data_IF_282512957416
#
_entry.id   IF_282512957416
#
_cell.length_a   1.000
_cell.length_b   1.000
_cell.length_c   1.000
_cell.angle_alpha   90.00
_cell.angle_beta   90.00
_cell.angle_gamma   90.00
#
_symmetry.space_group_name_H-M   'P 1'
#
loop_
_entity.id
_entity.type
_entity.pdbx_description
1 polymer ?
#
# COMPACT_ATOMS: atom_id res chain seq x y z
N UNK A 1 -34.33 -10.74 -27.25
CA UNK A 1 -34.63 -12.08 -26.39
C UNK A 1 -32.85 -12.47 -26.16
N UNK A 2 -31.87 -12.09 -25.35
CA UNK A 2 -30.73 -12.37 -25.55
C UNK A 2 -30.86 -13.05 -23.89
N UNK A 3 -31.01 -13.71 -23.25
CA UNK A 3 -30.70 -14.18 -21.85
C UNK A 3 -29.49 -14.32 -21.06
N UNK A 4 -29.32 -13.43 -19.58
CA UNK A 4 -28.28 -13.73 -18.85
C UNK A 4 -28.05 -14.53 -18.36
N UNK A 5 -27.29 -14.87 -18.88
CA UNK A 5 -26.05 -16.38 -17.80
C UNK A 5 -25.68 -15.90 -17.20
N UNK A 6 -26.82 -15.52 -15.59
CA UNK A 6 -25.66 -15.86 -14.74
C UNK A 6 -26.12 -17.05 -14.14
N UNK A 7 -24.90 -18.13 -14.47
CA UNK A 7 -24.90 -19.47 -13.96
C UNK A 7 -25.13 -19.27 -12.29
N UNK A 8 -26.21 -20.23 -12.01
CA UNK A 8 -25.47 -20.42 -10.53
C UNK A 8 -24.99 -21.89 -10.05
N UNK A 9 -24.11 -21.77 -8.98
CA UNK A 9 -23.09 -22.66 -8.72
C UNK A 9 -24.01 -24.17 -8.76
N UNK A 10 -23.24 -25.18 -9.12
CA UNK A 10 -23.96 -26.94 -9.36
C UNK A 10 -24.33 -27.24 -7.64
N UNK A 11 -24.89 -27.84 -7.55
CA UNK A 11 -25.30 -28.20 -6.14
C UNK A 11 -23.89 -28.69 -5.17
N UNK A 12 -22.70 -29.33 -6.31
CA UNK A 12 -21.43 -30.03 -5.61
C UNK A 12 -20.47 -28.92 -5.71
N UNK A 13 -20.54 -27.50 -6.02
CA UNK A 13 -19.65 -26.50 -5.84
C UNK A 13 -20.39 -26.08 -4.44
N UNK A 14 -21.58 -25.87 -4.53
CA UNK A 14 -22.34 -25.49 -3.10
C UNK A 14 -21.71 -26.51 -1.95
N UNK A 15 -21.43 -27.23 -1.83
CA UNK A 15 -21.43 -28.39 -0.88
C UNK A 15 -19.92 -28.78 -0.80
N UNK A 16 -18.79 -28.33 -1.92
CA UNK A 16 -17.58 -28.33 -1.87
C UNK A 16 -17.54 -26.57 -1.02
N UNK A 17 -17.55 -25.85 -0.92
CA UNK A 17 -17.76 -24.53 -0.19
C UNK A 17 -18.06 -24.64 1.13
N UNK A 18 -19.27 -25.50 1.31
CA UNK A 18 -19.52 -25.39 2.74
C UNK A 18 -18.87 -26.15 3.39
N UNK A 19 -18.17 -27.24 2.68
CA UNK A 19 -17.48 -28.05 3.68
C UNK A 19 -15.86 -26.99 3.52
N UNK A 20 -15.57 -26.63 3.10
CA UNK A 20 -14.11 -25.75 3.01
C UNK A 20 -14.73 -24.77 4.26
N UNK A 21 -15.70 -23.74 4.08
CA UNK A 21 -16.26 -23.00 5.50
C UNK A 21 -16.31 -23.34 6.87
N UNK A 22 -16.21 -25.15 6.57
CA UNK A 22 -16.66 -26.10 8.30
C UNK A 22 -14.95 -25.84 8.43
N UNK A 23 -14.13 -26.91 7.22
CA UNK A 23 -12.85 -26.68 7.71
C UNK A 23 -12.15 -25.38 8.29
N UNK A 24 -12.42 -24.41 7.83
CA UNK A 24 -12.00 -23.29 7.85
C UNK A 24 -12.01 -22.82 9.60
N UNK A 25 -13.29 -22.84 9.97
CA UNK A 25 -13.94 -22.66 11.49
C UNK A 25 -13.16 -23.51 12.41
N UNK A 26 -12.93 -24.69 11.95
CA UNK A 26 -12.07 -25.80 12.88
C UNK A 26 -10.83 -25.23 12.83
N UNK A 27 -9.89 -24.79 12.02
CA UNK A 27 -9.08 -24.15 11.77
C UNK A 27 -8.75 -22.88 12.50
N UNK A 28 -9.59 -21.95 12.70
CA UNK A 28 -9.45 -20.95 13.45
C UNK A 28 -9.43 -21.33 15.05
N UNK A 29 -10.27 -22.37 14.98
CA UNK A 29 -10.78 -22.76 16.50
C UNK A 29 -9.49 -22.91 17.16
N UNK A 30 -8.66 -23.32 16.08
CA UNK A 30 -7.03 -23.97 16.75
C UNK A 30 -6.34 -23.35 15.61
N UNK A 31 -5.79 -22.17 15.89
CA UNK A 31 -4.70 -21.44 15.39
C UNK A 31 -3.50 -22.50 14.98
N UNK A 32 -2.92 -23.15 16.35
CA UNK A 32 -1.72 -23.99 16.49
C UNK A 32 -1.77 -25.00 15.26
N UNK A 33 -2.82 -25.47 14.51
CA UNK A 33 -2.73 -26.28 12.61
C UNK A 33 -2.53 -25.37 11.81
N UNK A 34 -2.22 -24.13 12.03
CA UNK A 34 -1.74 -22.97 10.97
C UNK A 34 -0.10 -22.81 11.07
N UNK A 35 0.02 -23.49 9.73
CA UNK A 35 1.52 -22.77 9.70
C UNK A 35 1.94 -21.38 8.68
N UNK A 36 3.52 -21.80 8.65
CA UNK A 36 4.03 -20.87 7.73
C UNK A 36 5.04 -21.82 6.85
N UNK A 37 5.50 -21.59 5.56
CA UNK A 37 6.79 -22.39 4.82
C UNK A 37 7.47 -20.78 4.92
N UNK A 38 8.79 -20.89 5.29
CA UNK A 38 9.83 -19.76 4.81
C UNK A 38 10.20 -19.51 3.43
N UNK A 39 10.49 -18.72 2.40
CA UNK A 39 11.10 -18.92 1.55
C UNK A 39 12.21 -17.58 1.63
N UNK A 40 13.38 -17.95 1.21
CA UNK A 40 14.85 -17.06 0.97
C UNK A 40 14.64 -16.44 0.29
N UNK A 41 15.20 -14.89 0.91
CA UNK A 41 15.49 -13.84 0.33
C UNK A 41 16.69 -13.43 0.32
N UNK A 42 17.13 -12.94 -0.74
CA UNK A 42 18.82 -13.14 -0.87
C UNK A 42 19.75 -11.63 -1.58
N UNK A 43 20.48 -11.05 -1.38
CA UNK A 43 21.21 -10.64 -1.72
C UNK A 43 21.89 -10.78 -3.26
N UNK A 44 21.22 -10.08 -4.33
CA UNK A 44 21.84 -10.71 -5.81
C UNK A 44 23.20 -10.42 -5.64
N UNK A 45 24.06 -10.21 -5.55
CA UNK A 45 25.44 -9.83 -5.98
C UNK A 45 26.02 -10.24 -4.76
N UNK A 46 25.97 -11.27 -3.72
CA UNK A 46 26.68 -12.14 -2.89
C UNK A 46 25.68 -13.49 -2.78
N UNK A 47 24.59 -13.35 -2.71
CA UNK A 47 24.04 -14.97 -2.82
C UNK A 47 23.68 -14.93 -1.55
N UNK A 48 23.97 -13.83 -0.14
CA UNK A 48 23.48 -13.78 1.03
C UNK A 48 22.21 -14.06 1.43
N UNK A 49 21.75 -15.06 2.23
CA UNK A 49 20.33 -15.14 2.90
C UNK A 49 20.26 -13.65 3.37
N UNK A 50 19.58 -12.39 3.39
CA UNK A 50 18.77 -11.38 4.04
C UNK A 50 17.77 -11.32 5.06
N UNK A 51 16.74 -12.35 4.44
CA UNK A 51 15.65 -12.47 5.26
C UNK A 51 14.68 -13.74 4.56
N UNK A 52 13.59 -13.92 5.33
CA UNK A 52 12.71 -14.76 4.46
C UNK A 52 11.24 -14.25 4.13
N UNK A 53 10.49 -14.82 3.53
CA UNK A 53 9.01 -14.35 3.42
C UNK A 53 8.36 -15.57 3.94
N UNK A 54 7.26 -15.54 4.96
CA UNK A 54 6.44 -16.44 5.78
C UNK A 54 4.92 -16.13 4.48
N UNK A 55 4.83 -17.26 3.89
CA UNK A 55 4.08 -18.06 3.27
C UNK A 55 3.11 -19.03 4.20
N UNK A 56 1.93 -18.34 3.78
CA UNK A 56 0.57 -19.05 4.95
C UNK A 56 0.58 -20.64 4.42
N UNK A 57 0.41 -21.52 4.91
CA UNK A 57 -0.31 -23.14 4.87
C UNK A 57 -1.20 -23.55 5.80
N UNK A 58 -2.22 -23.99 5.56
CA UNK A 58 -3.44 -24.63 5.82
C UNK A 58 -2.50 -26.50 6.24
N UNK A 59 -3.40 -27.07 7.65
CA UNK A 59 -2.60 -28.55 7.55
C UNK A 59 -2.47 -29.23 6.42
N UNK A 60 -1.35 -30.05 6.88
CA UNK A 60 -0.55 -31.07 5.87
C UNK A 60 -2.17 -31.69 5.61
N UNK A 61 -2.37 -31.84 3.88
CA UNK A 61 -3.05 -33.11 3.55
C UNK A 61 -4.77 -32.79 4.00
N UNK A 62 -4.95 -31.43 4.57
CA UNK A 62 -6.28 -30.96 4.28
C UNK A 62 -6.38 -30.28 3.01
N UNK A 63 -8.11 -30.16 3.05
CA UNK A 63 -8.44 -29.42 1.76
C UNK A 63 -8.13 -27.56 1.98
N UNK A 64 -7.78 -27.20 2.78
CA UNK A 64 -7.63 -25.89 3.18
C UNK A 64 -5.57 -25.33 3.08
N UNK A 65 -5.08 -26.95 2.48
CA UNK A 65 -3.44 -26.65 2.94
C UNK A 65 -2.86 -25.81 2.07
N UNK A 66 -3.60 -25.28 0.84
CA UNK A 66 -2.97 -24.14 0.21
C UNK A 66 -3.55 -23.24 0.23
N UNK A 67 -3.06 -22.00 0.41
CA UNK A 67 -3.47 -20.73 0.80
C UNK A 67 -4.79 -20.22 -0.32
N UNK A 68 -4.96 -20.22 -1.09
CA UNK A 68 -5.53 -19.72 -2.32
C UNK A 68 -7.26 -19.83 -2.12
N UNK A 69 -6.95 -21.24 -1.23
CA UNK A 69 -8.40 -22.31 -1.37
C UNK A 69 -8.98 -21.69 0.39
N UNK A 70 -8.00 -21.79 0.88
CA UNK A 70 -8.07 -20.97 2.33
C UNK A 70 -8.51 -19.91 2.90
N UNK A 71 -7.62 -19.40 1.94
CA UNK A 71 -8.33 -17.07 1.89
C UNK A 71 -9.57 -17.06 1.19
N UNK A 72 -9.91 -17.45 0.11
CA UNK A 72 -11.50 -17.94 -0.59
C UNK A 72 -12.36 -18.53 0.05
N UNK A 73 -12.42 -19.70 1.35
CA UNK A 73 -13.07 -19.90 2.40
C UNK A 73 -13.47 -18.92 3.50
N UNK A 74 -12.80 -18.23 3.59
CA UNK A 74 -12.56 -17.33 4.61
C UNK A 74 -13.31 -15.78 4.33
N UNK A 75 -12.92 -15.52 2.84
CA UNK A 75 -13.72 -14.66 2.09
C UNK A 75 -15.44 -15.06 2.10
N UNK A 76 -15.59 -16.34 2.05
CA UNK A 76 -16.87 -16.72 1.55
C UNK A 76 -17.98 -16.70 3.50
N UNK A 77 -17.11 -17.16 4.29
CA UNK A 77 -17.47 -16.83 5.87
C UNK A 77 -17.49 -15.71 6.24
N UNK A 78 -16.82 -14.44 5.52
CA UNK A 78 -16.87 -13.09 6.20
C UNK A 78 -15.30 -13.31 7.22
N UNK A 79 -14.58 -14.03 7.36
CA UNK A 79 -13.41 -13.98 8.34
C UNK A 79 -12.04 -14.30 7.85
N UNK A 80 -12.18 -13.05 6.95
CA UNK A 80 -10.49 -12.83 6.40
C UNK A 80 -9.13 -12.30 7.29
N UNK A 81 -10.58 -11.18 8.37
CA UNK A 81 -9.64 -10.61 8.96
C UNK A 81 -8.74 -11.68 10.06
N UNK A 82 -9.88 -12.32 10.64
CA UNK A 82 -9.67 -13.44 11.44
C UNK A 82 -8.26 -14.63 11.14
N UNK A 83 -8.44 -15.12 9.62
CA UNK A 83 -7.71 -15.86 8.71
C UNK A 83 -6.12 -15.06 8.89
N UNK A 84 -6.18 -13.62 8.63
CA UNK A 84 -5.34 -12.99 7.96
C UNK A 84 -4.46 -13.03 9.64
N UNK A 85 -4.72 -12.99 10.91
CA UNK A 85 -4.38 -12.26 12.37
C UNK A 85 -4.04 -13.91 12.70
N UNK A 86 -4.05 -15.09 12.15
CA UNK A 86 -4.04 -16.38 12.57
C UNK A 86 -2.83 -16.80 11.52
N UNK A 87 -2.77 -16.01 10.23
CA UNK A 87 -1.68 -16.17 9.63
C UNK A 87 -0.39 -15.87 10.29
N UNK A 88 -0.28 -14.37 10.54
CA UNK A 88 0.60 -13.45 11.22
C UNK A 88 1.13 -14.25 12.24
N UNK A 89 0.53 -14.70 13.20
CA UNK A 89 0.89 -15.01 14.43
C UNK A 89 1.42 -16.56 14.02
N UNK A 90 0.97 -17.17 13.14
CA UNK A 90 1.83 -18.63 13.08
C UNK A 90 3.27 -18.41 12.64
N UNK A 91 3.02 -17.25 11.14
CA UNK A 91 4.64 -16.76 10.81
C UNK A 91 5.71 -16.23 11.75
N UNK A 92 5.19 -15.60 13.19
CA UNK A 92 5.71 -14.71 13.95
C UNK A 92 5.99 -15.94 15.03
N UNK A 93 5.64 -16.95 15.25
CA UNK A 93 5.46 -18.78 16.20
C UNK A 93 6.65 -18.81 15.55
N UNK A 94 6.25 -19.22 14.34
CA UNK A 94 7.45 -20.15 13.52
C UNK A 94 8.97 -19.45 13.60
N UNK A 95 8.63 -18.64 13.27
CA UNK A 95 10.21 -17.73 13.27
C UNK A 95 10.84 -17.59 14.73
N UNK A 96 10.32 -17.28 15.38
CA UNK A 96 10.28 -17.53 16.90
C UNK A 96 11.22 -18.87 17.44
N UNK A 97 10.37 -19.82 17.19
CA UNK A 97 10.75 -21.09 17.30
C UNK A 97 11.72 -21.46 17.11
N UNK A 98 12.33 -21.53 15.11
CA UNK A 98 13.40 -21.62 14.71
C UNK A 98 14.50 -20.72 15.29
N UNK A 99 14.11 -19.91 16.14
CA UNK A 99 15.62 -18.85 16.34
C UNK A 99 15.64 -17.69 15.34
N UNK A 100 14.64 -16.98 14.44
CA UNK A 100 15.00 -15.94 13.16
C UNK A 100 15.47 -15.31 14.08
N UNK A 101 16.42 -14.17 14.11
CA UNK A 101 16.36 -12.63 14.82
C UNK A 101 17.60 -11.87 13.43
N UNK A 102 17.67 -10.80 14.01
CA UNK A 102 18.72 -9.80 13.41
C UNK A 102 19.60 -10.67 13.00
N UNK A 103 20.76 -10.36 11.32
CA UNK A 103 20.66 -9.96 10.56
C UNK A 103 19.40 -10.20 9.47
N UNK A 104 18.60 -11.19 9.71
CA UNK A 104 17.46 -12.05 8.86
C UNK A 104 16.13 -10.79 9.42
N UNK A 105 15.48 -10.45 8.21
CA UNK A 105 14.49 -9.88 7.77
C UNK A 105 13.09 -11.44 7.63
N UNK A 106 12.34 -10.73 8.51
CA UNK A 106 10.79 -11.79 8.45
C UNK A 106 9.86 -10.87 7.71
N UNK A 107 9.73 -11.31 6.30
CA UNK A 107 8.27 -10.55 5.48
C UNK A 107 6.88 -11.15 6.07
N UNK A 108 6.03 -10.55 6.19
CA UNK A 108 4.51 -11.29 6.29
C UNK A 108 3.58 -10.04 5.72
N UNK A 109 2.58 -11.24 5.08
CA UNK A 109 1.52 -10.36 4.00
C UNK A 109 0.95 -9.88 4.95
N UNK A 110 -0.02 -8.94 4.65
CA UNK A 110 -1.63 -8.50 5.21
C UNK A 110 -2.39 -8.17 4.32
N UNK A 111 -3.71 -9.04 4.48
CA UNK A 111 -5.02 -8.72 3.69
C UNK A 111 -5.50 -7.42 4.53
N UNK A 112 -6.10 -6.92 3.43
CA UNK A 112 -6.70 -5.38 3.63
C UNK A 112 -7.78 -5.63 4.60
N UNK A 113 -9.27 -7.00 4.57
CA UNK A 113 -9.66 -6.48 5.30
C UNK A 113 -9.37 -6.59 7.01
N UNK A 114 -7.71 -7.02 7.20
CA UNK A 114 -7.40 -7.28 8.55
C UNK A 114 -7.31 -5.75 9.10
N UNK A 115 -6.84 -4.77 7.88
CA UNK A 115 -6.77 -3.50 8.13
C UNK A 115 -7.90 -2.62 9.52
N UNK A 116 -7.41 -2.21 9.78
CA UNK A 116 -8.41 -1.70 11.19
C UNK A 116 -8.73 -2.04 12.48
N UNK A 117 -8.67 -3.47 12.35
CA UNK A 117 -9.03 -4.49 13.16
C UNK A 117 -8.30 -4.46 14.61
N UNK A 118 -8.78 -4.96 15.36
CA UNK A 118 -8.03 -5.12 16.73
C UNK A 118 -6.96 -6.17 16.63
N UNK A 119 -5.53 -6.51 16.58
CA UNK A 119 -4.58 -7.42 16.83
C UNK A 119 -5.38 -8.35 18.24
N UNK A 120 -5.57 -9.49 17.82
CA UNK A 120 -5.53 -10.23 19.16
C UNK A 120 -4.10 -10.23 19.62
N UNK A 121 -4.32 -10.40 21.76
CA UNK A 121 -3.73 -10.28 22.71
C UNK A 121 -2.35 -11.19 22.68
N UNK A 122 -2.86 -12.58 21.86
CA UNK A 122 -1.46 -13.16 21.63
C UNK A 122 -0.07 -12.83 20.75
N UNK A 123 -1.11 -11.94 19.25
CA UNK A 123 -0.54 -11.50 18.33
C UNK A 123 0.51 -9.99 19.05
N UNK A 124 -0.45 -9.17 19.81
CA UNK A 124 0.24 -8.63 20.69
C UNK A 124 1.45 -8.37 21.28
N UNK A 125 1.41 -9.88 22.29
CA UNK A 125 2.53 -10.56 22.99
C UNK A 125 3.73 -10.68 22.41
N UNK A 126 3.38 -11.57 21.84
CA UNK A 126 4.33 -11.98 20.52
C UNK A 126 5.18 -11.40 20.15
N UNK A 127 4.55 -10.08 19.41
CA UNK A 127 5.34 -8.80 18.52
C UNK A 127 5.85 -7.86 19.72
N UNK A 128 5.77 -8.14 20.50
CA UNK A 128 6.03 -7.10 21.91
C UNK A 128 7.54 -7.94 22.07
N UNK A 129 7.20 -9.49 22.48
CA UNK A 129 8.36 -10.48 23.01
C UNK A 129 9.84 -10.00 21.66
N UNK A 130 9.28 -10.16 20.84
CA UNK A 130 10.15 -10.46 19.12
C UNK A 130 10.64 -8.98 18.69
N UNK A 131 9.82 -7.76 19.18
CA UNK A 131 10.53 -6.01 18.78
C UNK A 131 11.77 -6.32 19.69
N UNK A 132 12.78 -5.63 18.33
CA UNK A 132 13.98 -5.36 18.44
C UNK A 132 15.00 -6.77 18.29
N UNK A 133 14.32 -7.62 18.16
CA UNK A 133 14.92 -8.54 18.03
C UNK A 133 15.07 -9.10 16.73
N UNK A 134 13.77 -9.54 15.98
CA UNK A 134 13.59 -9.70 14.70
C UNK A 134 13.07 -8.60 13.57
N UNK A 135 13.61 -7.98 13.29
CA UNK A 135 13.27 -7.07 12.23
C UNK A 135 11.86 -7.50 10.85
N UNK A 136 11.01 -7.34 11.12
CA UNK A 136 9.64 -7.69 10.28
C UNK A 136 9.21 -6.60 9.03
N UNK A 137 9.14 -6.67 7.88
CA UNK A 137 8.59 -6.42 6.89
C UNK A 137 7.30 -6.72 7.05
N UNK A 138 6.00 -5.50 6.70
CA UNK A 138 4.75 -5.89 6.65
C UNK A 138 4.77 -5.54 5.10
N UNK A 139 3.95 -6.45 4.25
CA UNK A 139 4.00 -6.15 3.05
C UNK A 139 2.30 -6.00 2.43
N UNK A 140 1.97 -4.82 2.04
CA UNK A 140 0.57 -4.62 1.37
C UNK A 140 0.90 -4.87 -0.21
N UNK A 141 -0.66 -5.24 -1.01
CA UNK A 141 -0.92 -5.28 -1.96
C UNK A 141 -1.73 -3.94 -2.61
N UNK A 142 -1.40 -3.77 -3.68
CA UNK A 142 -2.14 -2.72 -4.32
C UNK A 142 -3.75 -2.49 -4.30
N UNK A 143 -4.73 -3.96 -3.78
CA UNK A 143 -5.93 -3.86 -3.84
C UNK A 143 -6.28 -2.93 -2.32
N UNK A 144 -4.93 -3.08 -1.36
CA UNK A 144 -5.25 -2.45 -0.43
C UNK A 144 -5.75 -0.89 -0.35
N UNK A 145 -5.22 0.06 -1.21
CA UNK A 145 -5.31 1.51 -1.74
C UNK A 145 -7.07 1.80 -2.03
N UNK A 146 -7.51 0.88 -3.14
CA UNK A 146 -8.77 0.88 -3.86
C UNK A 146 -9.71 0.34 -2.55
N UNK A 147 -9.57 -0.81 -1.76
CA UNK A 147 -10.15 -1.34 -0.68
C UNK A 147 -10.48 -0.08 0.65
N UNK A 148 -9.50 0.66 1.17
CA UNK A 148 -9.34 1.25 2.21
C UNK A 148 -8.81 2.30 2.23
N UNK A 149 -8.29 3.20 1.50
CA UNK A 149 -7.43 3.89 1.49
C UNK A 149 -6.78 4.79 2.88
N UNK A 150 -7.61 4.93 3.98
CA UNK A 150 -7.76 5.72 5.29
C UNK A 150 -6.98 4.47 6.10
N UNK A 151 -7.62 3.31 6.04
CA UNK A 151 -7.32 2.49 6.74
C UNK A 151 -6.02 1.82 6.86
N UNK A 152 -5.47 1.81 5.01
CA UNK A 152 -4.55 1.31 4.56
C UNK A 152 -2.99 2.22 5.34
N UNK A 153 -3.38 3.56 5.19
CA UNK A 153 -2.29 4.43 5.49
C UNK A 153 -2.12 4.42 7.08
N UNK A 154 -3.24 4.36 7.91
CA UNK A 154 -3.28 4.28 9.16
C UNK A 154 -2.61 2.64 9.69
N UNK A 155 -2.51 2.30 9.19
CA UNK A 155 -2.07 0.47 9.42
C UNK A 155 -0.90 0.39 8.71
N UNK A 156 -0.06 1.11 7.95
CA UNK A 156 1.16 1.59 7.54
C UNK A 156 1.75 2.36 8.81
N UNK A 157 0.91 3.35 9.21
CA UNK A 157 1.36 4.58 10.25
C UNK A 157 1.55 3.26 11.74
N UNK A 158 0.79 2.21 11.85
CA UNK A 158 1.00 1.53 13.03
C UNK A 158 1.72 0.36 12.84
N UNK A 159 2.33 0.33 11.52
CA UNK A 159 3.38 -0.96 11.51
C UNK A 159 4.66 -0.46 11.93
N UNK A 160 4.54 1.17 10.82
CA UNK A 160 6.17 2.12 11.53
C UNK A 160 6.39 2.26 12.89
N UNK A 161 5.27 2.38 13.86
CA UNK A 161 5.23 2.90 15.23
C UNK A 161 5.67 1.63 16.20
N UNK A 162 5.23 0.72 15.30
CA UNK A 162 5.63 -0.86 15.77
C UNK A 162 7.83 -0.96 15.81
N UNK A 163 8.40 -0.08 15.29
CA UNK A 163 9.58 -0.27 14.65
C UNK A 163 9.29 -1.55 13.54
N UNK A 164 8.59 -2.09 12.60
CA UNK A 164 7.88 -2.37 11.71
C UNK A 164 8.52 -1.98 10.20
N UNK A 165 8.95 -2.76 9.36
CA UNK A 165 9.24 -1.86 8.01
C UNK A 165 7.97 -2.55 7.17
N UNK A 166 7.74 -1.51 6.03
CA UNK A 166 6.56 -1.81 5.22
C UNK A 166 7.51 -2.47 3.37
N UNK A 167 6.23 -2.74 2.84
CA UNK A 167 6.51 -3.49 1.73
C UNK A 167 5.38 -3.25 0.50
N UNK A 168 5.86 -3.18 -0.66
CA UNK A 168 4.83 -3.34 -1.12
C UNK A 168 4.75 -4.19 -2.21
N UNK A 169 4.08 -5.35 -2.35
CA UNK A 169 4.01 -6.52 -3.36
C UNK A 169 2.96 -6.20 -4.40
N UNK A 170 3.55 -7.30 -5.50
CA UNK A 170 3.08 -7.53 -6.96
C UNK A 170 3.59 -6.16 -7.55
N UNK A 171 4.69 -5.34 -7.40
CA UNK A 171 4.50 -4.43 -8.37
C UNK A 171 4.71 -4.20 -9.81
N UNK A 172 3.56 -3.98 -10.47
CA UNK A 172 3.58 -4.23 -12.35
C UNK A 172 2.92 -5.70 -12.43
N UNK A 173 2.24 -5.89 -11.73
CA UNK A 173 1.14 -7.36 -11.67
C UNK A 173 -0.25 -6.64 -12.47
N UNK A 174 -0.33 -5.33 -11.95
CA UNK A 174 -1.07 -4.70 -12.29
C UNK A 174 -0.87 -2.71 -12.44
N UNK A 175 -1.37 -2.24 -13.19
CA UNK A 175 -1.06 -0.79 -13.58
C UNK A 175 -1.54 0.02 -12.10
N UNK A 176 -2.16 -0.18 -11.54
CA UNK A 176 -2.72 0.08 -10.06
C UNK A 176 -1.47 0.02 -8.85
N UNK A 177 -0.85 -1.06 -9.21
CA UNK A 177 -0.14 -1.09 -8.10
C UNK A 177 1.41 -0.19 -7.80
N UNK A 178 1.49 1.08 -8.38
CA UNK A 178 2.35 2.22 -8.56
C UNK A 178 1.54 3.45 -8.15
N UNK A 179 0.18 3.34 -7.58
CA UNK A 179 -0.22 4.41 -7.38
C UNK A 179 -0.33 4.04 -5.52
N UNK A 180 0.16 3.15 -4.86
CA UNK A 180 0.11 3.08 -3.53
C UNK A 180 1.50 3.49 -3.13
N UNK A 181 2.96 3.39 -3.89
CA UNK A 181 4.31 4.14 -3.37
C UNK A 181 4.09 5.43 -2.93
N UNK A 182 3.50 6.10 -3.73
CA UNK A 182 3.94 7.82 -3.16
C UNK A 182 3.30 8.09 -1.36
N UNK A 183 2.00 7.10 -1.18
CA UNK A 183 1.55 7.55 -0.21
C UNK A 183 2.03 6.33 0.98
N UNK A 184 2.44 5.11 0.90
CA UNK A 184 3.25 4.21 2.07
C UNK A 184 4.40 4.65 2.32
N UNK A 185 5.23 5.32 1.08
CA UNK A 185 6.63 5.40 1.39
C UNK A 185 7.41 3.52 1.93
N UNK A 186 7.55 3.08 0.92
CA UNK A 186 7.75 2.05 1.09
C UNK A 186 9.65 1.99 1.30
N UNK A 187 9.75 1.05 2.26
CA UNK A 187 11.09 0.25 2.46
C UNK A 187 11.97 -0.62 1.68
N UNK A 188 10.70 -1.70 1.12
CA UNK A 188 10.54 -2.85 0.12
C UNK A 188 9.87 -2.24 -1.04
N UNK A 189 10.49 -1.99 -2.43
CA UNK A 189 9.72 -2.51 -3.51
C UNK A 189 9.42 -3.86 -3.82
N UNK A 190 8.73 -4.75 -4.41
CA UNK A 190 8.78 -5.94 -4.54
C UNK A 190 8.29 -6.22 -6.06
N UNK A 191 9.32 -6.39 -7.05
CA UNK A 191 8.66 -6.94 -8.52
C UNK A 191 8.39 -7.81 -8.69
N UNK A 192 7.02 -8.14 -9.22
CA UNK A 192 6.16 -9.39 -10.04
C UNK A 192 6.99 -9.78 -10.59
N UNK A 193 6.50 -11.65 -10.76
CA UNK A 193 7.55 -12.54 -11.54
C UNK A 193 7.70 -11.49 -12.88
N UNK A 194 6.48 -11.65 -13.55
CA UNK A 194 6.18 -11.00 -14.79
C UNK A 194 7.21 -10.27 -15.20
N UNK A 195 7.16 -9.71 -14.87
CA UNK A 195 8.92 -8.40 -15.11
C UNK A 195 9.71 -9.04 -14.88
N UNK A 196 10.19 -9.61 -14.75
CA UNK A 196 11.39 -10.39 -14.81
C UNK A 196 11.73 -11.83 -15.38
N UNK A 197 10.52 -12.81 -15.66
CA UNK A 197 10.19 -13.83 -16.29
C UNK A 197 9.52 -13.70 -18.38
N UNK A 198 9.09 -12.22 -18.09
CA UNK A 198 8.69 -12.32 -19.48
C UNK A 198 9.15 -10.97 -20.54
N UNK A 199 9.22 -10.87 -21.57
CA UNK A 199 9.77 -9.94 -22.41
C UNK A 199 9.32 -8.86 -21.90
N UNK A 200 10.72 -7.90 -22.03
CA UNK A 200 10.92 -6.28 -21.62
C UNK A 200 9.68 -5.96 -22.58
N UNK A 201 8.88 -5.16 -22.48
CA UNK A 201 7.80 -4.00 -23.09
C UNK A 201 7.99 -2.50 -22.87
N UNK A 202 7.32 -1.42 -23.60
CA UNK A 202 7.34 -0.18 -22.97
C UNK A 202 6.63 -0.02 -21.61
N UNK A 203 5.60 -1.19 -21.48
CA UNK A 203 4.72 -0.54 -19.93
C UNK A 203 5.99 -1.30 -18.55
N UNK A 204 6.74 -2.21 -18.91
CA UNK A 204 7.60 -3.21 -18.26
C UNK A 204 8.66 -1.89 -17.84
N UNK A 205 9.32 -1.07 -19.01
CA UNK A 205 9.75 0.21 -18.39
C UNK A 205 9.44 1.10 -18.00
N UNK A 206 7.98 1.73 -17.97
CA UNK A 206 7.15 2.55 -17.35
C UNK A 206 7.55 1.83 -16.18
N UNK A 207 7.33 0.80 -15.54
CA UNK A 207 6.96 0.34 -13.79
C UNK A 207 8.17 0.42 -13.68
N UNK A 208 9.70 0.04 -14.35
CA UNK A 208 11.20 0.11 -13.45
C UNK A 208 11.13 1.36 -13.61
N UNK A 209 11.12 2.59 -14.06
CA UNK A 209 11.22 3.94 -14.10
C UNK A 209 10.95 4.15 -12.84
N UNK A 210 9.27 4.33 -13.05
CA UNK A 210 8.16 4.31 -11.85
C UNK A 210 8.89 3.95 -10.75
N UNK A 211 9.61 2.68 -10.22
CA UNK A 211 9.74 2.02 -9.34
C UNK A 211 11.55 2.66 -8.69
N UNK A 212 12.22 3.13 -9.77
CA UNK A 212 13.24 3.40 -9.49
C UNK A 212 13.60 5.03 -8.87
N UNK A 213 12.72 5.83 -9.88
CA UNK A 213 12.59 7.24 -9.39
C UNK A 213 12.10 7.28 -7.71
N UNK A 214 10.90 6.02 -7.39
CA UNK A 214 10.33 6.16 -5.67
C UNK A 214 11.81 5.58 -4.91
N UNK A 215 12.47 4.19 -5.33
CA UNK A 215 14.07 4.08 -4.70
C UNK A 215 14.50 5.40 -4.54
N UNK A 216 15.08 5.81 -5.45
CA UNK A 216 15.96 6.77 -5.60
C UNK A 216 15.65 8.49 -4.61
N UNK A 217 14.14 8.62 -4.48
CA UNK A 217 13.21 9.52 -3.24
C UNK A 217 13.76 9.15 -2.10
N UNK A 218 13.38 7.75 -2.11
CA UNK A 218 13.05 7.46 -0.64
C UNK A 218 13.96 6.62 -0.01
N UNK A 219 15.15 5.91 -0.35
CA UNK A 219 15.77 4.74 -0.48
C UNK A 219 15.39 3.34 -0.12
N UNK A 220 14.10 3.15 -0.58
CA UNK A 220 13.75 2.13 -1.03
C UNK A 220 14.73 0.63 -1.60
N UNK A 221 14.64 -0.59 -1.09
CA UNK A 221 15.50 -1.27 -1.97
C UNK A 221 14.53 -1.91 -2.96
N UNK A 222 14.85 -2.55 -3.89
CA UNK A 222 14.26 -2.99 -4.65
C UNK A 222 14.54 -4.80 -4.52
N UNK A 223 13.63 -5.68 -4.13
CA UNK A 223 13.27 -6.78 -4.57
C UNK A 223 12.42 -7.27 -6.01
N UNK A 224 13.09 -7.64 -6.40
CA UNK A 224 12.56 -9.25 -7.60
C UNK A 224 11.93 -10.95 -7.01
N UNK A 225 10.99 -10.90 -7.39
CA UNK A 225 10.03 -11.95 -6.76
C UNK A 225 10.10 -13.22 -8.53
N UNK A 226 10.50 -14.39 -8.16
CA UNK A 226 10.22 -15.35 -9.01
C UNK A 226 11.20 -15.53 -9.99
N UNK A 227 12.43 -15.53 -9.43
CA UNK A 227 13.54 -15.76 -9.93
C UNK A 227 14.19 -17.48 -9.91
N UNK A 228 13.77 -17.60 -11.10
CA UNK A 228 13.84 -19.13 -11.18
C UNK A 228 15.10 -19.49 -12.31
N UNK A 229 16.15 -19.02 -13.14
CA UNK A 229 16.61 -19.16 -13.61
C UNK A 229 18.21 -17.90 -13.31
N UNK A 230 19.50 -18.09 -14.13
CA UNK A 230 20.48 -17.23 -13.73
C UNK A 230 20.20 -16.10 -14.77
N UNK A 231 19.38 -16.05 -16.03
CA UNK A 231 18.68 -15.13 -16.86
C UNK A 231 17.80 -13.79 -16.05
N UNK A 232 16.97 -14.58 -15.34
CA UNK A 232 16.10 -13.61 -14.59
C UNK A 232 16.57 -12.84 -13.60
N UNK A 233 17.69 -13.80 -12.71
CA UNK A 233 18.51 -12.57 -11.91
C UNK A 233 19.53 -11.93 -12.20
N UNK A 234 20.06 -12.19 -13.60
CA UNK A 234 20.52 -10.51 -14.51
C UNK A 234 19.46 -9.50 -14.61
N UNK A 235 18.44 -9.97 -15.59
CA UNK A 235 17.29 -9.03 -15.87
C UNK A 235 16.67 -8.33 -14.43
N UNK A 236 16.48 -9.08 -13.24
CA UNK A 236 16.15 -8.26 -11.97
C UNK A 236 17.61 -7.23 -11.91
N UNK A 237 18.68 -7.64 -11.69
CA UNK A 237 19.61 -6.86 -11.67
C UNK A 237 19.25 -5.28 -12.57
N UNK A 238 19.60 -5.79 -13.91
CA UNK A 238 19.08 -4.60 -14.58
C UNK A 238 18.31 -3.69 -14.52
N UNK A 239 17.06 -4.25 -13.58
CA UNK A 239 16.02 -3.51 -13.83
C UNK A 239 16.37 -2.63 -12.04
N UNK A 240 17.24 -2.81 -11.28
CA UNK A 240 17.48 -1.99 -10.52
C UNK A 240 17.00 -2.94 -8.76
N UNK A 241 17.05 -4.20 -9.31
CA UNK A 241 16.68 -5.19 -8.12
C UNK A 241 18.13 -5.33 -7.51
N UNK A 242 18.24 -5.16 -5.57
CA UNK A 242 19.31 -5.43 -5.00
C UNK A 242 18.96 -7.09 -4.07
N UNK A 243 17.83 -7.58 -4.16
CA UNK A 243 17.35 -8.34 -3.17
C UNK A 243 16.69 -9.26 -4.54
N UNK A 244 17.06 -10.84 -4.06
CA UNK A 244 16.08 -11.58 -4.88
C UNK A 244 15.11 -12.61 -4.39
N UNK A 245 14.51 -13.32 -5.09
CA UNK A 245 13.51 -14.69 -4.36
C UNK A 245 12.76 -14.77 -5.63
N UNK A 246 12.97 -16.91 -4.75
CA UNK A 246 12.57 -17.41 -6.33
C UNK A 246 13.16 -18.50 -5.97
N UNK A 247 12.83 -19.49 -6.93
CA UNK A 247 13.60 -21.21 -6.52
C UNK A 247 14.71 -21.23 -7.19
N UNK A 248 15.47 -20.11 -7.85
CA UNK A 248 16.66 -20.28 -8.03
C UNK A 248 17.85 -20.59 -6.76
N UNK A 249 16.92 -19.78 -5.53
CA UNK A 249 17.37 -19.92 -4.18
C UNK A 249 17.13 -20.64 -3.37
N UNK A 250 16.03 -20.95 -3.36
CA UNK A 250 15.59 -21.73 -2.48
C UNK A 250 13.73 -21.87 -2.78
N UNK A 251 13.15 -23.09 -2.54
CA UNK A 251 11.20 -23.14 -2.48
C UNK A 251 11.18 -22.89 -0.76
N UNK A 252 9.56 -22.08 -0.80
CA UNK A 252 9.02 -22.40 0.38
C UNK A 252 9.53 -23.39 1.18
N UNK A 253 9.68 -23.26 2.38
CA UNK A 253 10.04 -24.88 3.29
C UNK A 253 9.95 -24.43 4.62
N UNK A 254 10.36 -25.20 5.60
CA UNK A 254 10.78 -25.11 7.37
C UNK A 254 12.12 -24.11 6.93
N UNK A 255 12.13 -23.29 8.03
CA UNK A 255 13.49 -21.94 7.92
C UNK A 255 14.24 -23.32 8.47
N UNK A 256 15.95 -22.89 7.90
CA UNK A 256 16.98 -24.09 7.87
C UNK A 256 17.27 -24.09 9.76
N UNK A 257 18.26 -24.79 10.35
CA UNK A 257 18.81 -24.44 12.16
C UNK A 257 19.88 -23.07 11.21
N UNK A 258 19.44 -22.11 11.93
CA UNK A 258 20.46 -21.08 11.91
C UNK A 258 21.28 -20.65 12.77
N UNK A 259 22.29 -20.48 12.36
CA UNK A 259 24.08 -20.46 13.11
C UNK A 259 23.88 -19.89 14.63
N UNK A 260 24.02 -20.24 15.68
CA UNK A 260 24.14 -19.72 16.92
C UNK A 260 24.19 -18.42 17.02
N UNK A 261 24.32 -17.32 17.52
CA UNK A 261 24.38 -16.09 17.31
C UNK A 261 25.65 -16.00 17.51
N UNK A 262 26.95 -15.74 16.91
CA UNK A 262 28.38 -15.12 17.21
C UNK A 262 27.99 -14.22 18.45
N UNK A 263 28.63 -14.27 19.74
CA UNK A 263 28.45 -12.99 20.92
C UNK A 263 28.78 -12.39 20.36
N UNK A 264 28.25 -10.86 20.33
CA UNK A 264 28.35 -9.37 19.97
C UNK A 264 29.51 -8.90 21.12
N UNK A 265 30.22 -9.65 21.66
CA UNK A 265 31.27 -9.51 22.22
C UNK A 265 32.73 -10.37 21.90
N UNK A 266 33.02 -11.13 20.73
CA UNK A 266 34.00 -11.68 20.24
C UNK A 266 34.42 -10.80 19.20
N UNK A 267 35.13 -9.90 19.55
CA UNK A 267 36.65 -9.01 19.09
C UNK A 267 37.52 -9.76 18.15
N UNK A 268 36.94 -10.20 16.69
CA UNK A 268 37.70 -10.28 15.66
C UNK A 268 37.97 -9.64 14.25
N UNK A 269 38.51 -8.73 13.88
CA UNK A 269 38.92 -8.12 12.88
C UNK A 269 39.30 -8.98 11.78
N UNK A 270 38.02 -9.18 11.01
CA UNK A 270 38.09 -10.17 9.98
C UNK A 270 38.30 -8.93 9.08
N UNK A 271 39.79 -9.45 7.75
CA UNK A 271 40.01 -8.30 6.59
C UNK A 271 38.82 -7.77 6.17
N UNK A 272 39.18 -6.28 6.49
CA UNK A 272 38.27 -5.86 5.62
C UNK A 272 37.81 -6.18 3.79
N UNK A 273 37.00 -6.69 3.50
CA UNK A 273 36.29 -6.48 1.85
C UNK A 273 35.99 -4.68 2.41
N UNK A 274 35.90 -4.64 0.81
CA UNK A 274 35.36 -3.33 0.63
C UNK A 274 34.19 -3.01 1.11
N UNK A 275 33.41 -2.30 1.91
CA UNK A 275 32.55 -2.25 2.66
C UNK A 275 31.12 -1.55 1.14
N UNK A 276 31.06 -2.44 0.46
CA UNK A 276 29.88 -2.18 -0.56
C UNK A 276 28.36 -1.85 0.64
N UNK A 277 27.70 -0.79 0.91
CA UNK A 277 26.90 -0.97 2.17
C UNK A 277 25.80 -2.17 1.93
N UNK A 278 26.37 -2.98 3.17
CA UNK A 278 25.41 -4.24 3.48
C UNK A 278 23.97 -3.77 3.60
N UNK A 279 23.27 -4.42 2.66
CA UNK A 279 21.19 -3.92 2.84
C UNK A 279 21.19 -3.79 4.23
N UNK A 280 21.22 -3.14 4.87
CA UNK A 280 20.63 -2.79 6.02
C UNK A 280 18.59 -3.10 6.59
N UNK A 281 18.41 -4.34 6.16
CA UNK A 281 17.36 -4.70 6.86
C UNK A 281 16.69 -4.69 8.37
N UNK A 282 17.63 -4.02 8.91
CA UNK A 282 17.51 -4.29 10.36
C UNK A 282 17.30 -3.27 11.02
N UNK A 283 18.01 -1.75 10.39
CA UNK A 283 18.04 -0.66 11.45
C UNK A 283 16.22 0.05 10.41
N UNK A 284 15.84 0.63 11.80
CA UNK A 284 14.51 1.36 11.70
C UNK A 284 14.93 2.84 10.99
N UNK A 285 15.99 3.06 10.53
CA UNK A 285 15.95 4.33 10.10
C UNK A 285 16.27 4.21 8.54
N UNK A 286 15.48 5.04 7.70
CA UNK A 286 14.99 4.76 6.11
C UNK A 286 16.70 4.74 6.06
N UNK A 287 16.93 3.76 4.47
CA UNK A 287 18.50 4.07 4.15
C UNK A 287 19.10 5.43 3.18
N UNK A 288 18.00 6.32 3.36
CA UNK A 288 19.10 7.47 2.80
C UNK A 288 18.57 8.78 4.20
N UNK A 289 19.55 9.48 4.58
CA UNK A 289 19.19 10.78 5.05
C UNK A 289 19.60 11.78 4.17
N UNK A 290 18.35 12.26 4.50
CA UNK A 290 18.03 13.90 3.39
C UNK A 290 17.65 13.68 2.10
N UNK A 291 16.06 13.91 2.16
CA UNK A 291 15.77 15.25 1.92
C UNK A 291 14.34 15.50 2.82
N UNK A 292 14.22 16.48 3.06
CA UNK A 292 13.47 17.24 4.01
C UNK A 292 11.88 16.58 4.42
N UNK A 293 12.11 15.95 5.23
CA UNK A 293 11.01 15.78 6.48
C UNK A 293 10.49 16.74 6.74
N UNK A 294 9.38 17.16 6.26
CA UNK A 294 8.22 17.68 7.43
C UNK A 294 8.41 16.82 8.85
N UNK A 295 8.55 17.36 10.12
CA UNK A 295 8.67 16.38 11.08
C UNK A 295 7.79 15.57 11.07
N UNK A 296 8.09 14.34 10.96
CA UNK A 296 7.15 13.19 12.04
C UNK A 296 6.60 13.60 12.91
N UNK A 297 6.55 14.46 13.72
CA UNK A 297 5.35 14.81 14.82
C UNK A 297 4.47 15.85 14.29
N UNK A 298 4.51 16.29 12.82
CA UNK A 298 3.19 16.85 12.06
C UNK A 298 2.15 15.58 12.66
N UNK A 299 1.11 15.64 13.50
CA UNK A 299 -0.19 15.10 13.34
C UNK A 299 -0.69 15.21 11.97
N UNK A 300 -0.50 14.53 10.58
CA UNK A 300 -1.41 14.76 9.96
C UNK A 300 -2.85 14.57 9.58
N UNK A 301 -3.19 14.03 10.85
CA UNK A 301 -5.03 13.75 11.22
C UNK A 301 -5.32 15.39 11.12
N UNK A 302 -4.54 16.05 11.79
CA UNK A 302 -5.37 17.31 12.10
C UNK A 302 -5.33 18.60 11.67
N UNK A 303 -4.48 18.89 10.26
CA UNK A 303 -4.24 19.66 9.65
C UNK A 303 -5.19 19.27 8.11
N UNK A 304 -5.77 20.25 7.12
CA UNK A 304 -6.06 20.22 6.36
C UNK A 304 -5.27 20.28 5.54
N UNK A 305 -5.49 19.62 3.97
CA UNK A 305 -4.59 20.01 2.88
C UNK A 305 -4.03 21.91 2.56
N UNK A 306 -5.19 22.39 2.45
CA UNK A 306 -4.52 24.26 2.78
C UNK A 306 -3.58 24.83 3.59
N UNK A 307 -3.61 24.03 4.86
CA UNK A 307 -3.04 24.31 5.81
C UNK A 307 -1.95 23.75 5.98
N UNK A 308 -1.77 22.40 5.69
CA UNK A 308 -0.33 21.82 5.39
C UNK A 308 0.40 22.34 4.09
N UNK A 309 0.13 23.02 3.35
CA UNK A 309 0.79 23.77 2.57
C UNK A 309 1.21 25.33 2.35
N UNK A 310 0.04 25.84 2.93
CA UNK A 310 0.35 27.33 3.18
C UNK A 310 1.13 27.86 4.28
N UNK A 311 1.75 26.68 5.16
CA UNK A 311 3.03 26.62 6.08
C UNK A 311 4.49 26.97 5.39
N UNK A 312 4.57 26.11 4.33
CA UNK A 312 5.67 26.30 3.64
C UNK A 312 5.77 27.06 2.64
N UNK A 313 4.40 27.81 1.89
CA UNK A 313 4.64 28.47 0.64
C UNK A 313 3.60 29.85 0.75
N UNK A 314 4.49 30.45 -0.35
CA UNK A 314 3.61 32.21 -0.42
C UNK A 314 2.17 31.91 -0.41
N UNK A 315 0.96 32.05 -0.11
CA UNK A 315 -0.35 32.05 -0.08
C UNK A 315 -0.96 33.37 -1.21
N UNK A 316 -1.36 33.30 -2.22
CA UNK A 316 -2.37 34.29 -2.95
C UNK A 316 -3.09 34.10 -3.22
N UNK A 317 -3.54 35.68 -3.54
CA UNK A 317 -5.35 35.72 -3.21
C UNK A 317 -6.14 35.62 -4.86
N UNK A 318 -6.47 35.37 -5.10
CA UNK A 318 -7.95 35.22 -6.26
C UNK A 318 -9.40 34.79 -6.21
N UNK A 319 -10.05 35.28 -7.22
CA UNK A 319 -11.35 34.97 -7.68
C UNK A 319 -11.73 33.71 -8.00
N UNK A 320 -13.03 33.24 -7.81
CA UNK A 320 -13.52 31.32 -8.56
C UNK A 320 -13.01 31.61 -9.78
N UNK A 321 -13.26 32.47 -11.15
CA UNK A 321 -12.60 32.18 -12.24
C UNK A 321 -11.42 31.53 -12.42
N UNK A 322 -10.39 32.36 -12.02
CA UNK A 322 -8.77 31.70 -12.19
C UNK A 322 -8.63 29.78 -11.40
N UNK A 323 -9.05 29.55 -10.21
CA UNK A 323 -9.74 28.65 -9.80
C UNK A 323 -10.08 27.46 -10.44
N UNK A 324 -11.30 27.13 -10.61
CA UNK A 324 -12.05 26.85 -11.76
C UNK A 324 -10.86 26.85 -13.34
N UNK A 325 -10.12 27.78 -13.88
CA UNK A 325 -9.27 27.24 -14.40
C UNK A 325 -7.94 26.60 -14.20
N UNK A 326 -7.72 27.00 -13.63
CA UNK A 326 -6.60 26.44 -12.73
C UNK A 326 -6.57 24.73 -12.53
N UNK A 327 -8.05 24.57 -11.92
CA UNK A 327 -8.54 22.83 -11.46
C UNK A 327 -9.06 22.12 -12.78
N UNK A 328 -9.13 22.58 -13.79
CA UNK A 328 -9.97 21.82 -14.92
C UNK A 328 -8.30 21.69 -15.57
N UNK A 329 -7.46 22.35 -15.05
CA UNK A 329 -5.91 22.64 -16.12
C UNK A 329 -5.13 21.15 -15.53
N UNK A 330 -5.45 21.30 -13.93
CA UNK A 330 -4.85 20.19 -12.81
C UNK A 330 -5.63 18.64 -13.41
N UNK A 331 -6.97 18.98 -14.03
CA UNK A 331 -7.65 17.58 -14.27
C UNK A 331 -7.53 17.05 -15.70
N UNK A 332 -7.05 17.79 -16.36
CA UNK A 332 -6.54 17.73 -18.13
C UNK A 332 -5.32 16.96 -17.37
N UNK A 333 -4.38 17.10 -16.71
CA UNK A 333 -3.33 16.60 -16.25
C UNK A 333 -3.29 15.48 -16.04
N UNK A 334 -4.36 15.03 -15.16
CA UNK A 334 -4.51 13.35 -14.33
C UNK A 334 -5.23 12.58 -15.73
N UNK A 335 -5.63 13.33 -16.98
CA UNK A 335 -6.09 12.76 -17.84
C UNK A 335 -5.28 12.06 -18.52
N UNK A 336 -4.42 12.82 -19.10
CA UNK A 336 -3.09 12.72 -19.67
C UNK A 336 -2.22 11.32 -19.02
N UNK A 337 -2.26 11.99 -17.88
CA UNK A 337 -1.01 10.74 -17.21
C UNK A 337 -1.32 9.62 -16.66
N UNK A 338 -2.79 9.03 -17.34
CA UNK A 338 -3.22 7.97 -16.85
C UNK A 338 -3.18 7.05 -15.64
N UNK A 339 -3.09 5.71 -15.90
CA UNK A 339 -3.43 4.76 -14.97
C UNK A 339 -2.77 4.75 -13.71
N UNK A 340 -1.69 4.91 -13.18
CA UNK A 340 -1.19 4.84 -11.67
C UNK A 340 -1.31 6.51 -10.99
N UNK A 341 -2.48 7.41 -11.84
CA UNK A 341 -2.56 8.43 -11.12
C UNK A 341 -3.62 8.06 -10.11
N UNK A 342 -3.66 8.83 -8.81
CA UNK A 342 -4.34 9.34 -7.82
C UNK A 342 -4.72 11.11 -8.08
N UNK A 343 -6.13 10.79 -7.97
CA UNK A 343 -6.91 11.87 -8.10
C UNK A 343 -7.85 12.04 -6.40
N UNK A 344 -7.82 13.42 -6.09
CA UNK A 344 -8.53 13.57 -4.37
C UNK A 344 -9.37 15.06 -5.09
N UNK A 345 -10.26 15.18 -4.64
CA UNK A 345 -10.91 16.83 -4.91
C UNK A 345 -11.70 17.22 -3.86
N UNK A 346 -11.72 18.51 -3.28
CA UNK A 346 -13.12 18.66 -2.13
C UNK A 346 -14.03 19.83 -2.99
N UNK A 347 -15.38 19.57 -2.50
CA UNK A 347 -16.23 20.35 -2.71
C UNK A 347 -17.23 20.74 -1.59
N UNK A 348 -17.30 21.56 -1.15
CA UNK A 348 -17.63 22.84 -0.30
C UNK A 348 -18.98 21.55 0.27
N UNK A 349 -19.81 21.18 -0.72
CA UNK A 349 -21.26 20.76 -0.55
C UNK A 349 -21.12 19.45 -1.75
N UNK A 350 -21.99 18.37 -1.69
CA UNK A 350 -23.09 17.18 -2.61
C UNK A 350 -23.41 18.13 -3.75
N UNK A 351 -24.12 19.42 -3.70
CA UNK A 351 -25.03 19.58 -4.72
C UNK A 351 -23.82 20.49 -5.57
N UNK A 352 -22.73 20.87 -4.87
CA UNK A 352 -21.76 21.33 -5.94
C UNK A 352 -20.97 20.26 -6.94
N UNK A 353 -21.22 18.97 -6.48
CA UNK A 353 -21.31 18.16 -7.31
C UNK A 353 -22.26 17.91 -8.80
N UNK A 354 -22.29 18.21 -9.38
CA UNK A 354 -22.98 18.80 -10.70
C UNK A 354 -23.22 17.52 -11.65
N UNK A 355 -24.30 17.02 -12.25
CA UNK A 355 -23.99 16.04 -13.40
C UNK A 355 -22.80 16.15 -14.46
N UNK A 356 -22.49 17.57 -14.72
CA UNK A 356 -21.39 17.75 -15.61
C UNK A 356 -20.36 17.45 -14.69
N UNK A 357 -20.16 17.77 -13.33
CA UNK A 357 -18.81 17.54 -12.81
C UNK A 357 -18.67 15.67 -12.78
N UNK A 358 -19.80 15.25 -12.51
CA UNK A 358 -19.98 13.60 -12.47
C UNK A 358 -19.41 13.08 -13.89
N UNK A 359 -20.12 13.57 -14.91
CA UNK A 359 -19.71 12.89 -16.00
C UNK A 359 -17.93 12.89 -16.27
N UNK A 360 -17.45 14.22 -15.81
CA UNK A 360 -15.99 14.70 -15.90
C UNK A 360 -15.30 13.62 -14.91
N UNK A 361 -15.25 13.17 -13.78
CA UNK A 361 -14.75 12.57 -12.38
C UNK A 361 -15.18 11.04 -13.00
N UNK A 362 -16.20 10.59 -13.57
CA UNK A 362 -16.29 8.99 -14.19
C UNK A 362 -15.19 9.09 -15.10
N UNK A 363 -14.76 9.83 -16.42
CA UNK A 363 -13.72 9.92 -17.50
C UNK A 363 -12.61 10.05 -16.45
N UNK A 364 -12.36 10.23 -15.48
CA UNK A 364 -11.20 10.48 -14.75
C UNK A 364 -11.18 9.39 -14.15
N UNK A 365 -12.11 8.35 -13.26
CA UNK A 365 -11.60 7.16 -12.92
C UNK A 365 -11.81 5.86 -14.17
N UNK A 366 -12.23 6.37 -15.28
CA UNK A 366 -11.26 5.25 -16.53
C UNK A 366 -10.14 5.29 -16.54
N UNK A 367 -9.57 6.31 -16.39
CA UNK A 367 -8.05 6.40 -16.51
C UNK A 367 -7.00 6.61 -15.48
N UNK A 368 -7.97 7.00 -14.23
CA UNK A 368 -6.82 7.39 -13.15
C UNK A 368 -7.43 5.55 -12.11
N UNK A 369 -6.35 5.52 -11.17
CA UNK A 369 -6.38 4.47 -10.59
C UNK A 369 -7.44 4.77 -9.20
N UNK A 370 -7.20 5.87 -8.62
CA UNK A 370 -8.18 5.85 -7.16
C UNK A 370 -8.23 7.35 -7.45
N UNK A 371 -10.04 7.71 -7.93
CA UNK A 371 -10.73 8.71 -8.42
C UNK A 371 -11.37 9.92 -6.70
N UNK A 372 -11.25 10.50 -6.13
CA UNK A 372 -11.77 10.75 -4.87
C UNK A 372 -12.56 11.92 -4.66
N UNK A 373 -13.84 12.34 -4.47
CA UNK A 373 -14.56 13.22 -4.23
C UNK A 373 -15.63 13.57 -3.01
N UNK A 374 -14.80 14.21 -2.24
CA UNK A 374 -14.79 14.80 -0.78
C UNK A 374 -15.81 15.35 -1.16
N UNK A 375 -17.10 15.53 0.02
CA UNK A 375 -17.94 16.93 0.32
C UNK A 375 -18.84 16.63 1.34
N UNK A 376 -19.69 17.69 1.87
CA UNK A 376 -20.44 17.78 2.57
C UNK A 376 -22.22 16.83 2.32
N UNK A 377 -22.05 16.30 2.77
CA UNK A 377 -23.33 15.03 2.04
C UNK A 377 -22.61 14.58 0.90
N UNK A 378 -21.84 14.37 0.17
CA UNK A 378 -21.30 13.74 -0.52
C UNK A 378 -21.80 12.32 -0.56
N UNK A 379 -22.15 11.63 -1.38
CA UNK A 379 -22.57 10.34 -1.38
C UNK A 379 -21.14 9.07 -1.88
N UNK A 380 -21.30 8.01 -0.72
CA UNK A 380 -20.56 6.76 -1.16
C UNK A 380 -19.92 6.63 -2.50
N UNK A 381 -20.44 6.82 -3.78
CA UNK A 381 -20.57 6.24 -4.85
C UNK A 381 -21.14 7.81 -5.79
N UNK A 382 -20.53 8.88 -6.13
CA UNK A 382 -21.18 10.07 -6.64
C UNK A 382 -21.45 9.92 -8.58
N UNK A 383 -20.28 8.97 -8.58
CA UNK A 383 -20.15 8.73 -10.45
C UNK A 383 -19.83 7.10 -10.21
N UNK A 384 -20.14 6.87 -11.16
CA UNK A 384 -18.86 5.56 -11.96
C UNK A 384 -17.72 5.19 -11.73
N UNK A 385 -17.25 4.56 -11.09
CA UNK A 385 -15.96 4.20 -10.13
C UNK A 385 -15.11 5.65 -9.78
N UNK A 386 -16.20 6.24 -9.41
CA UNK A 386 -15.24 7.71 -8.51
C UNK A 386 -16.04 7.30 -6.58
N UNK A 387 -14.61 7.26 -5.93
CA UNK A 387 -15.13 7.28 -4.36
C UNK A 387 -15.43 8.06 -3.90
N UNK A 388 -16.60 8.42 -2.91
CA UNK A 388 -17.31 9.59 -2.42
C UNK A 388 -16.82 9.27 -0.97
N UNK A 389 -16.70 10.51 -0.29
CA UNK A 389 -16.53 10.53 1.19
C UNK A 389 -17.49 11.85 1.82
N UNK A 390 -18.09 11.81 2.50
CA UNK A 390 -18.86 13.19 3.47
C UNK A 390 -17.72 13.49 4.37
N UNK A 391 -17.97 15.03 4.60
CA UNK A 391 -17.33 15.63 5.46
C UNK A 391 -17.94 15.73 7.07
N UNK A 392 -17.05 14.95 7.99
CA UNK A 392 -18.05 15.82 9.15
C UNK A 392 -17.78 17.21 9.44
N UNK A 393 -19.26 17.98 9.50
CA UNK A 393 -19.88 18.96 9.51
C UNK A 393 -18.14 19.81 10.33
N UNK A 394 -17.82 19.17 11.45
CA UNK A 394 -17.03 20.10 12.00
C UNK A 394 -15.53 20.72 12.13
N UNK A 395 -15.11 19.58 11.04
CA UNK A 395 -13.94 19.54 9.88
C UNK A 395 -13.28 20.33 9.21
N UNK A 396 -12.62 21.47 9.80
CA UNK A 396 -12.30 22.62 8.76
C UNK A 396 -11.91 22.51 7.61
N UNK A 397 -12.14 21.38 6.61
CA UNK A 397 -11.76 21.19 5.64
C UNK A 397 -13.08 21.00 4.16
N UNK A 398 -14.48 21.62 4.89
CA UNK A 398 -15.43 22.07 4.95
C UNK A 398 -15.43 23.52 3.80
N UNK A 399 -14.40 24.68 4.65
CA UNK A 399 -13.72 25.72 3.94
C UNK A 399 -13.37 25.53 2.51
N UNK A 400 -12.99 24.49 1.83
CA UNK A 400 -11.93 24.53 1.43
C UNK A 400 -11.88 23.98 -0.06
N UNK A 401 -11.24 24.30 -1.16
CA UNK A 401 -11.29 23.77 -2.13
C UNK A 401 -10.00 23.27 -2.74
N UNK A 402 -9.42 22.01 -2.41
CA UNK A 402 -8.68 20.85 -2.62
C UNK A 402 -8.55 20.27 -3.96
N UNK A 403 -7.83 20.02 -4.74
CA UNK A 403 -7.44 19.29 -6.14
C UNK A 403 -5.87 19.15 -5.95
N UNK A 404 -5.58 17.76 -6.06
CA UNK A 404 -4.92 17.05 -5.75
C UNK A 404 -4.61 15.66 -6.98
N UNK A 405 -3.72 15.72 -7.57
CA UNK A 405 -3.25 14.63 -8.73
C UNK A 405 -1.91 14.09 -8.41
N UNK A 406 -1.91 13.08 -8.21
CA UNK A 406 -0.34 12.55 -8.00
C UNK A 406 -0.04 11.05 -8.46
N UNK A 407 0.81 11.13 -9.44
CA UNK A 407 1.24 10.09 -10.12
C UNK A 407 2.69 9.69 -9.93
N UNK A 408 3.31 8.37 -10.74
CA UNK A 408 4.95 8.01 -10.73
C UNK A 408 5.85 9.30 -10.88
N UNK A 409 5.13 10.18 -11.85
CA UNK A 409 6.19 11.03 -12.08
C UNK A 409 5.72 12.36 -12.61
N UNK A 410 4.36 12.58 -12.01
CA UNK A 410 4.01 13.63 -12.12
C UNK A 410 3.38 14.01 -10.18
N UNK A 411 3.22 15.34 -9.65
CA UNK A 411 2.37 15.51 -8.50
C UNK A 411 2.02 16.78 -8.67
N UNK A 412 0.61 17.19 -8.68
CA UNK A 412 0.17 18.84 -8.67
C UNK A 412 -0.83 18.79 -7.95
N UNK A 413 -1.44 20.05 -6.74
CA UNK A 413 -2.40 20.30 -6.14
C UNK A 413 -2.28 21.73 -6.54
N UNK A 414 -2.98 22.28 -6.29
CA UNK A 414 -4.13 23.43 -6.24
C UNK A 414 -4.81 23.12 -4.71
N UNK A 415 -4.73 24.74 -3.73
CA UNK A 415 -5.57 24.07 -2.69
C UNK A 415 -5.91 25.21 -2.16
N UNK A 416 -7.39 25.55 -2.15
CA UNK A 416 -7.82 27.48 -1.79
C UNK A 416 -8.70 27.07 -0.49
N UNK A 417 -8.62 28.37 -0.05
CA UNK A 417 -9.86 28.47 0.68
C UNK A 417 -10.32 29.66 1.09
N UNK A 418 -11.68 28.99 1.38
CA UNK A 418 -12.68 30.76 0.89
C UNK A 418 -12.64 31.50 1.96
N UNK A 419 -12.90 32.99 1.50
CA UNK A 419 -12.72 33.79 2.47
C UNK A 419 -13.95 34.30 3.10
N UNK A 420 -15.09 34.05 2.45
CA UNK A 420 -16.28 34.05 3.20
C UNK A 420 -16.66 35.47 2.63
N UNK A 421 -15.96 36.05 1.75
CA UNK A 421 -17.00 37.46 1.36
C UNK A 421 -18.59 37.23 0.76
N UNK A 422 -18.92 38.00 1.17
CA UNK A 422 -21.17 38.72 0.81
C UNK A 422 -20.39 38.90 -0.57
N UNK A 423 -21.17 38.55 -1.51
CA UNK A 423 -21.51 39.16 -3.22
C UNK A 423 -21.91 37.87 -4.16
N UNK A 424 -22.00 38.07 -5.17
CA UNK A 424 -21.90 36.92 -6.41
C UNK A 424 -21.24 36.32 -6.41
N UNK A 425 -21.06 34.56 -6.01
CA UNK A 425 -20.60 33.55 -6.44
C UNK A 425 -18.85 33.36 -6.86
N UNK A 426 -19.03 34.57 -8.40
CA UNK A 426 -18.10 34.39 -9.25
C UNK A 426 -16.92 35.56 -8.35
N UNK A 427 -17.74 36.65 -7.31
CA UNK A 427 -16.41 37.54 -6.97
C UNK A 427 -16.23 36.79 -5.79
N UNK A 428 -16.62 35.65 -5.09
CA UNK A 428 -15.89 35.07 -4.10
C UNK A 428 -14.43 35.46 -3.99
N UNK A 429 -13.46 35.93 -2.82
CA UNK A 429 -11.88 35.53 -2.96
C UNK A 429 -11.56 34.17 -2.22
N UNK A 430 -10.31 34.00 -2.96
CA UNK A 430 -10.08 32.78 -1.85
C UNK A 430 -8.34 33.07 -1.58
N UNK A 431 -8.02 32.62 -0.83
CA UNK A 431 -6.93 32.24 -0.21
C UNK A 431 -6.15 30.70 -1.27
N UNK A 432 -5.10 31.03 -2.20
CA UNK A 432 -4.93 29.82 -3.12
C UNK A 432 -3.44 29.59 -2.79
N UNK A 433 -3.07 28.07 -3.10
CA UNK A 433 -1.92 27.96 -3.06
C UNK A 433 -1.72 26.99 -4.14
N UNK A 434 -0.65 26.46 -5.58
CA UNK A 434 -0.48 26.20 -6.10
C UNK A 434 0.73 25.31 -6.24
N UNK A 435 0.81 24.44 -5.92
CA UNK A 435 2.77 23.57 -5.81
C UNK A 435 2.63 21.97 -7.03
N UNK A 436 3.81 22.03 -7.37
CA UNK A 436 4.15 20.75 -7.69
C UNK A 436 5.40 20.03 -7.29
N UNK A 437 5.49 20.62 -5.66
CA UNK A 437 6.34 20.12 -4.74
C UNK A 437 5.94 18.52 -4.43
N UNK A 438 6.66 17.90 -5.10
CA UNK A 438 5.79 16.09 -4.63
C UNK A 438 5.53 15.68 -3.44
N UNK A 439 6.25 16.61 -2.27
CA UNK A 439 6.32 15.63 -0.94
C UNK A 439 5.16 16.76 -0.41
N UNK A 440 5.04 18.09 -0.61
CA UNK A 440 3.75 18.50 -0.27
C UNK A 440 2.79 17.92 -1.00
N UNK A 441 2.54 17.95 -2.40
CA UNK A 441 1.42 17.20 -2.93
C UNK A 441 0.52 15.95 -2.13
N UNK A 442 1.59 15.15 -1.75
CA UNK A 442 1.87 13.56 -1.28
C UNK A 442 0.63 13.75 -0.16
N UNK A 443 1.78 14.93 0.77
CA UNK A 443 1.23 15.22 2.05
C UNK A 443 -0.35 15.40 1.83
N UNK A 444 -0.84 16.18 1.28
CA UNK A 444 -1.98 17.28 0.88
C UNK A 444 -3.13 16.26 0.47
N UNK A 445 -2.26 14.77 -0.14
CA UNK A 445 -3.22 14.01 -0.72
C UNK A 445 -3.53 13.02 0.32
N UNK A 446 -2.71 12.53 0.88
CA UNK A 446 -2.72 11.95 2.26
C UNK A 446 -3.85 12.17 3.76
N UNK A 447 -3.73 13.47 3.87
CA UNK A 447 -4.58 14.18 4.37
C UNK A 447 -6.12 14.39 4.06
N UNK A 448 -6.57 14.20 2.35
CA UNK A 448 -7.88 13.45 1.50
C UNK A 448 -7.82 12.82 1.65
N UNK A 449 -7.01 11.47 1.81
CA UNK A 449 -7.27 10.11 1.79
C UNK A 449 -7.80 9.30 3.21
N UNK A 450 -7.32 10.07 4.13
CA UNK A 450 -7.40 9.11 5.26
C UNK A 450 -8.66 10.15 5.61
N UNK A 451 -9.74 10.85 4.81
CA UNK A 451 -10.77 11.07 5.31
C UNK A 451 -11.83 10.51 4.38
N UNK A 452 -11.63 9.73 3.39
CA UNK A 452 -12.17 8.81 2.90
C UNK A 452 -12.53 7.35 3.37
N UNK A 453 -14.34 7.16 4.12
CA UNK A 453 -14.81 6.05 4.92
C UNK A 453 -15.13 4.88 4.68
N UNK A 454 -15.27 4.01 5.39
CA UNK A 454 -14.96 2.63 4.84
C UNK A 454 -16.65 2.12 4.16
N UNK A 455 -17.60 3.05 4.50
CA UNK A 455 -19.32 3.05 4.07
C UNK A 455 -19.08 2.98 2.12
N UNK A 456 -17.99 3.62 1.59
CA UNK A 456 -18.35 3.88 0.34
C UNK A 456 -18.37 2.78 -0.75
N UNK A 457 -17.84 1.15 -0.58
CA UNK A 457 -18.09 0.18 -1.48
C UNK A 457 -18.16 -1.26 -1.15
N UNK A 458 -19.52 -1.24 -0.22
CA UNK A 458 -20.25 -2.61 -0.55
C UNK A 458 -20.92 -2.70 -1.90
N UNK A 459 -20.93 -2.12 -2.78
CA UNK A 459 -21.45 -1.91 -3.71
C UNK A 459 -20.90 -2.46 -5.36
N UNK A 460 -19.88 -2.12 -5.09
CA UNK A 460 -18.75 -2.26 -6.58
C UNK A 460 -18.35 -4.10 -6.92
N UNK A 461 -18.82 -4.47 -6.07
CA UNK A 461 -18.52 -6.55 -6.64
C UNK A 461 -20.04 -6.68 -6.06
N UNK A 462 -20.30 -6.23 -8.11
CA UNK A 462 -21.57 -7.16 -8.75
C UNK A 462 -21.45 -7.46 -10.03
#
# INVERSE_FOLDING_TARGET
>A
MRQDQTAGATSEEAAAIAADVQELRLLLGRPDSLRSAYQPIVELATGAVVGYEALARGPVGGRLERPDRMFAAAATADRLADLDWACRTAALSGADTAGLASPYALFVNVEPAALGSTPPTAFVALAERLAGRLPVVVEFTERALTADPARLLAAADTVRAAGWRVAIDDIGAERGSLALMPFIAPDVLKLDLRLVQQHTTIEVAEVVSAVNAQAERTGAVVLAEGIETPAHARLATEMGARLGQGWLFGRPGPLPALPARPDQHAGREEPARPERERIDLTSAEPAIATVSALPSAVRHDVLTPYELVARSRAVQQSTKPLLVAMSKHLERQAMVLGGPAVVAATFQHAHQFTPATARRYARLAESAELVVALGLGMPDAPAPGVCGAAFDPADPIVDEWSLVVVGPHFAGALLARDLGDPGEDAERRFDYVVTYDRELVVAAASALLRRVSPASRLLLAG
#
